data_IF_890098287536
#
_entry.id   IF_890098287536
#
_cell.length_a   1.000
_cell.length_b   1.000
_cell.length_c   1.000
_cell.angle_alpha   90.00
_cell.angle_beta   90.00
_cell.angle_gamma   90.00
#
_symmetry.space_group_name_H-M   'P 1'
#
loop_
_entity.id
_entity.type
_entity.pdbx_description
1 polymer ?
#
# COMPACT_ATOMS: atom_id res chain seq x y z
N UNK A 1 -3.98 -13.10 -8.76
CA UNK A 1 -3.19 -13.63 -7.43
C UNK A 1 -1.98 -13.79 -6.75
N UNK A 2 -1.50 -14.63 -7.34
CA UNK A 2 0.30 -14.85 -7.31
C UNK A 2 0.78 -13.64 -7.25
N UNK A 3 0.79 -12.16 -8.44
CA UNK A 3 1.28 -11.51 -8.75
C UNK A 3 1.16 -10.35 -7.74
N UNK A 4 -0.47 -10.14 -6.85
CA UNK A 4 -0.62 -9.24 -5.79
C UNK A 4 -0.07 -9.78 -4.33
N UNK A 5 0.47 -10.64 -4.43
CA UNK A 5 0.83 -12.28 -2.83
C UNK A 5 -0.36 -12.33 -2.43
N UNK A 6 -1.61 -12.28 -2.38
CA UNK A 6 -2.84 -12.94 -1.90
C UNK A 6 -2.48 -13.74 -1.17
N UNK A 7 -2.93 -13.71 -0.14
CA UNK A 7 -2.72 -15.21 0.91
C UNK A 7 -3.63 -16.26 0.32
N UNK A 8 -3.50 -17.31 -0.04
CA UNK A 8 -2.24 -18.17 0.59
C UNK A 8 -0.53 -17.88 -0.69
N UNK A 9 -0.62 -17.06 -1.65
CA UNK A 9 0.19 -17.57 -2.47
C UNK A 9 1.02 -16.24 -2.71
N UNK A 10 1.27 -15.64 -1.61
CA UNK A 10 2.09 -15.06 -1.13
C UNK A 10 3.88 -14.87 -0.81
N UNK A 11 3.90 -16.46 -0.99
CA UNK A 11 5.02 -17.10 0.06
C UNK A 11 6.14 -16.63 -0.59
N UNK A 12 6.27 -16.58 -2.11
CA UNK A 12 7.54 -16.42 -3.51
C UNK A 12 8.01 -15.00 -2.78
N UNK A 13 7.09 -13.74 -1.89
CA UNK A 13 7.40 -12.44 -2.20
C UNK A 13 8.84 -12.12 -1.22
N UNK A 14 8.83 -12.87 -0.04
CA UNK A 14 9.72 -12.49 0.56
C UNK A 14 11.02 -12.93 0.32
N UNK A 15 10.87 -13.95 0.14
CA UNK A 15 11.92 -14.77 -0.66
C UNK A 15 12.73 -14.47 -1.80
N UNK A 16 11.96 -13.79 -3.28
CA UNK A 16 12.53 -12.71 -4.25
C UNK A 16 13.19 -11.84 -3.74
N UNK A 17 12.62 -11.01 -2.58
CA UNK A 17 13.26 -9.37 -2.14
C UNK A 17 14.60 -9.68 -1.61
N UNK A 18 14.58 -10.66 -0.53
CA UNK A 18 15.87 -10.89 -0.02
C UNK A 18 17.14 -11.25 -1.05
N UNK A 19 16.78 -12.31 -2.50
CA UNK A 19 17.60 -12.90 -3.13
C UNK A 19 17.90 -11.53 -4.11
N UNK A 20 17.31 -10.30 -4.38
CA UNK A 20 16.86 -9.64 -5.58
C UNK A 20 18.15 -8.45 -4.77
N UNK A 21 18.88 -8.00 -5.64
CA UNK A 21 19.34 -6.88 -5.98
C UNK A 21 18.85 -5.51 -5.84
N UNK A 22 19.04 -4.36 -4.18
CA UNK A 22 18.43 -3.35 -4.45
C UNK A 22 17.10 -2.93 -5.51
N UNK A 23 17.73 -3.02 -6.51
CA UNK A 23 16.99 -1.94 -7.90
C UNK A 23 15.62 -2.70 -8.28
N UNK A 24 16.48 -4.11 -8.60
CA UNK A 24 15.31 -5.13 -8.57
C UNK A 24 14.24 -4.98 -7.46
N UNK A 25 14.27 -5.30 -5.92
CA UNK A 25 13.52 -5.21 -5.12
C UNK A 25 12.65 -3.77 -5.22
N UNK A 26 13.34 -2.85 -5.68
CA UNK A 26 12.00 -1.55 -5.60
C UNK A 26 11.27 -1.66 -6.83
N UNK A 27 11.74 -2.12 -8.19
CA UNK A 27 11.16 -2.29 -8.93
C UNK A 27 9.88 -3.02 -8.74
N UNK A 28 10.15 -4.28 -8.27
CA UNK A 28 9.03 -5.22 -7.78
C UNK A 28 8.06 -4.90 -6.76
N UNK A 29 8.95 -3.78 -5.65
CA UNK A 29 7.52 -3.58 -4.72
C UNK A 29 7.18 -2.08 -5.45
N UNK A 30 7.44 -1.69 -6.12
CA UNK A 30 6.73 -0.45 -6.49
C UNK A 30 5.61 -0.52 -7.79
N UNK A 31 6.30 -1.95 -8.41
CA UNK A 31 5.52 -1.79 -9.57
C UNK A 31 4.81 -2.83 -10.25
N UNK A 32 5.62 -3.60 -9.72
CA UNK A 32 5.32 -5.31 -10.31
C UNK A 32 3.87 -5.84 -8.86
N UNK A 33 3.77 -5.45 -8.16
CA UNK A 33 2.96 -5.95 -7.69
C UNK A 33 1.62 -5.55 -7.90
N UNK A 34 1.64 -4.06 -8.10
CA UNK A 34 0.07 -3.14 -8.62
C UNK A 34 0.09 -3.62 -10.09
N UNK A 35 0.73 -4.12 -10.86
CA UNK A 35 0.54 -4.79 -12.07
C UNK A 35 -0.73 -6.22 -11.67
N UNK A 36 -0.19 -6.85 -11.08
CA UNK A 36 -1.67 -7.94 -10.44
C UNK A 36 -3.10 -7.42 -9.93
N UNK A 37 -2.74 -6.37 -9.03
CA UNK A 37 -4.40 -5.36 -8.76
C UNK A 37 -4.63 -4.61 -9.92
N UNK A 38 -4.26 -3.71 -11.12
CA UNK A 38 -4.46 -3.49 -11.73
C UNK A 38 -5.09 -4.63 -13.18
N UNK A 39 -4.59 -6.02 -12.93
CA UNK A 39 -4.96 -6.82 -13.86
C UNK A 39 -5.94 -7.38 -13.27
N UNK A 40 -6.27 -7.52 -12.05
CA UNK A 40 -8.29 -7.82 -11.39
C UNK A 40 -8.59 -6.18 -11.93
N UNK A 41 -8.33 -4.97 -11.77
CA UNK A 41 -9.40 -3.91 -12.12
C UNK A 41 -9.55 -3.94 -13.79
N UNK A 42 -8.77 -4.29 -14.46
CA UNK A 42 -8.88 -4.20 -15.87
C UNK A 42 -9.29 -5.02 -16.69
N UNK A 43 -8.65 -6.61 -16.30
CA UNK A 43 -9.30 -7.33 -17.25
C UNK A 43 -10.18 -8.48 -16.30
N UNK A 44 -9.84 -8.97 -14.75
CA UNK A 44 -10.58 -9.84 -14.10
C UNK A 44 -12.00 -9.66 -14.18
N UNK A 45 -12.10 -8.31 -13.46
CA UNK A 45 -13.37 -7.67 -12.65
C UNK A 45 -14.60 -7.46 -14.20
N UNK A 46 -14.17 -6.39 -14.68
CA UNK A 46 -14.67 -6.27 -16.05
C UNK A 46 -15.11 -7.36 -17.42
N UNK A 47 -14.14 -8.55 -17.75
CA UNK A 47 -14.27 -9.72 -18.44
C UNK A 47 -15.38 -10.81 -17.74
N UNK A 48 -15.16 -10.59 -16.66
CA UNK A 48 -16.21 -11.74 -15.81
C UNK A 48 -16.98 -11.21 -14.44
N UNK A 49 -18.34 -10.20 -14.49
CA UNK A 49 -18.70 -9.29 -13.31
C UNK A 49 -19.21 -10.38 -12.50
N UNK A 50 -20.18 -11.83 -13.17
CA UNK A 50 -20.79 -12.57 -12.54
C UNK A 50 -20.03 -13.59 -11.56
N UNK A 51 -18.73 -13.96 -12.29
CA UNK A 51 -18.32 -14.89 -11.22
C UNK A 51 -17.18 -13.19 -10.35
N UNK A 52 -16.95 -12.83 -10.67
CA UNK A 52 -16.32 -11.12 -9.86
C UNK A 52 -17.18 -11.08 -8.48
N UNK A 53 -18.86 -10.65 -8.76
CA UNK A 53 -19.75 -11.04 -7.27
C UNK A 53 -19.80 -11.90 -6.88
N UNK A 54 -19.71 -13.31 -7.57
CA UNK A 54 -19.43 -14.52 -6.59
C UNK A 54 -18.49 -14.92 -5.48
N UNK A 55 -17.33 -14.65 -6.15
CA UNK A 55 -16.24 -14.80 -5.65
C UNK A 55 -15.44 -13.57 -4.88
N UNK A 56 -15.92 -12.20 -5.00
CA UNK A 56 -15.53 -11.34 -3.80
C UNK A 56 -16.10 -11.47 -2.30
N UNK A 57 -16.63 -12.45 -1.95
CA UNK A 57 -16.88 -12.14 -0.57
C UNK A 57 -15.65 -13.72 -0.06
N UNK A 58 -15.22 -14.28 -0.70
CA UNK A 58 -14.28 -15.22 -0.21
C UNK A 58 -13.41 -14.54 -1.07
N UNK A 59 -12.67 -13.84 -1.83
CA UNK A 59 -11.49 -13.28 -2.09
C UNK A 59 -11.27 -12.13 -1.02
N UNK A 60 -12.38 -11.36 -0.99
CA UNK A 60 -12.60 -10.41 0.52
C UNK A 60 -11.84 -11.34 1.96
N UNK A 61 -11.71 -12.08 2.33
CA UNK A 61 -11.70 -12.77 3.41
C UNK A 61 -10.29 -12.92 3.26
N UNK A 62 -10.09 -13.99 2.31
CA UNK A 62 -8.43 -14.07 1.81
C UNK A 62 -7.48 -12.65 1.95
N UNK A 63 -8.22 -11.72 1.25
CA UNK A 63 -7.25 -10.56 1.36
C UNK A 63 -7.37 -9.78 2.75
N UNK A 64 -8.46 -10.34 3.81
CA UNK A 64 -8.33 -10.05 5.35
C UNK A 64 -7.72 -10.38 6.15
N UNK A 65 -7.32 -11.77 5.76
CA UNK A 65 -6.75 -13.11 6.41
C UNK A 65 -4.99 -12.22 5.80
N UNK A 66 -4.84 -12.23 4.48
CA UNK A 66 -3.74 -11.80 3.97
C UNK A 66 -3.10 -10.34 5.09
N UNK A 67 -3.63 -9.21 5.23
CA UNK A 67 -3.74 -8.02 6.19
C UNK A 67 -3.26 -8.80 7.60
N UNK A 68 -3.91 -9.42 8.16
CA UNK A 68 -3.12 -9.84 9.32
C UNK A 68 -2.07 -10.62 9.62
N UNK A 69 -1.83 -12.00 8.42
CA UNK A 69 -0.59 -12.64 8.50
C UNK A 69 0.34 -11.60 8.13
N UNK A 70 0.22 -10.89 7.30
CA UNK A 70 0.88 -10.53 6.48
C UNK A 70 1.95 -9.36 7.99
N UNK A 71 1.57 -8.41 8.18
CA UNK A 71 1.54 -7.45 9.45
C UNK A 71 2.12 -8.31 10.79
N UNK A 72 1.59 -9.58 10.87
CA UNK A 72 2.26 -10.30 11.98
C UNK A 72 3.63 -10.99 11.52
N UNK A 73 3.47 -11.25 10.62
CA UNK A 73 5.09 -11.94 9.37
C UNK A 73 5.84 -10.91 9.90
N UNK A 74 5.84 -9.51 9.46
CA UNK A 74 6.74 -8.54 9.47
C UNK A 74 7.11 -7.91 10.71
N UNK A 75 6.30 -8.08 11.63
CA UNK A 75 6.67 -7.95 13.12
C UNK A 75 7.87 -8.96 13.78
N UNK A 76 7.87 -10.36 13.37
CA UNK A 76 8.76 -11.47 13.67
C UNK A 76 9.77 -11.31 13.04
N UNK A 77 9.95 -10.66 11.64
CA UNK A 77 11.09 -10.73 11.20
C UNK A 77 12.38 -10.00 11.26
N UNK A 78 13.64 -10.77 11.16
CA UNK A 78 14.93 -10.59 11.30
C UNK A 78 16.09 -9.69 10.47
N UNK A 79 15.14 -9.94 9.35
CA UNK A 79 15.81 -8.95 7.90
C UNK A 79 14.98 -8.03 7.64
N UNK A 80 15.70 -6.83 7.38
CA UNK A 80 14.98 -5.78 7.21
C UNK A 80 14.20 -5.75 5.64
N UNK A 81 14.86 -6.88 4.94
CA UNK A 81 13.93 -6.79 3.01
C UNK A 81 12.85 -7.50 3.32
N UNK A 82 12.46 -8.92 4.15
CA UNK A 82 11.85 -9.64 4.46
C UNK A 82 10.61 -8.98 5.39
N UNK A 83 10.83 -8.05 6.73
CA UNK A 83 10.02 -7.20 7.03
C UNK A 83 9.43 -6.08 5.85
N UNK A 84 9.99 -5.76 5.25
CA UNK A 84 9.38 -5.08 4.78
C UNK A 84 8.39 -5.43 3.58
N UNK A 85 8.93 -6.70 2.88
CA UNK A 85 8.49 -7.37 1.80
C UNK A 85 6.88 -8.00 2.79
N UNK A 86 6.75 -8.19 3.19
CA UNK A 86 5.85 -9.04 4.62
C UNK A 86 4.89 -7.97 4.59
N UNK A 87 5.71 -6.69 4.82
CA UNK A 87 4.50 -5.33 4.80
C UNK A 87 3.47 -5.08 3.66
N UNK A 88 4.14 -5.32 2.53
CA UNK A 88 3.54 -5.38 1.10
C UNK A 88 2.48 -6.22 1.13
N UNK A 89 2.76 -7.45 1.81
CA UNK A 89 1.39 -8.61 1.58
C UNK A 89 0.31 -7.67 2.21
N UNK A 90 0.63 -7.24 3.46
CA UNK A 90 -0.41 -6.71 4.44
C UNK A 90 -1.26 -5.22 3.76
N UNK A 91 -0.34 -4.65 3.36
CA UNK A 91 -1.08 -3.36 2.33
C UNK A 91 -1.67 -3.58 1.12
N UNK A 92 -1.09 -4.54 0.35
CA UNK A 92 -2.04 -5.35 -0.75
C UNK A 92 -2.88 -6.17 -0.44
N UNK A 93 -2.94 -6.73 0.92
CA UNK A 93 -4.33 -7.70 1.19
C UNK A 93 -5.36 -6.01 1.27
N UNK A 94 -5.26 -5.31 2.11
CA UNK A 94 -5.72 -3.88 2.19
C UNK A 94 -6.61 -3.25 0.81
N UNK A 95 -5.52 -3.45 -0.34
CA UNK A 95 -6.02 -3.26 -1.70
C UNK A 95 -6.85 -4.07 -2.27
N UNK A 96 -6.62 -5.28 -1.75
CA UNK A 96 -7.62 -6.41 -2.57
C UNK A 96 -8.33 -6.41 -1.93
N UNK A 97 -8.92 -6.21 -0.79
CA UNK A 97 -10.14 -6.23 0.04
C UNK A 97 -10.73 -4.76 -0.56
N UNK A 98 -10.49 -3.79 -0.77
CA UNK A 98 -10.94 -2.72 -1.51
C UNK A 98 -11.81 -2.98 -2.91
N UNK A 99 -10.61 -3.18 -3.68
CA UNK A 99 -11.26 -3.68 -4.90
C UNK A 99 -12.03 -4.79 -4.84
N UNK A 100 -12.60 -5.53 -4.11
CA UNK A 100 -13.51 -6.80 -4.16
C UNK A 100 -14.84 -6.00 -3.33
N UNK A 101 -14.79 -4.87 -2.59
CA UNK A 101 -15.72 -4.54 -2.02
C UNK A 101 -16.72 -3.76 -2.96
N UNK A 102 -16.01 -3.72 -4.68
CA UNK A 102 -17.06 -3.11 -5.18
C UNK A 102 -17.76 -1.64 -5.56
N UNK A 103 -17.54 -0.74 -4.20
CA UNK A 103 -18.08 0.23 -4.59
C UNK A 103 -17.00 1.63 -4.86
N UNK A 104 -17.60 2.59 -4.79
CA UNK A 104 -17.15 3.87 -5.49
C UNK A 104 -15.69 4.13 -4.55
N UNK A 105 -15.70 4.54 -3.13
CA UNK A 105 -15.07 5.07 -2.26
C UNK A 105 -13.92 3.66 -2.04
N UNK A 106 -14.30 2.49 -2.30
CA UNK A 106 -13.11 1.59 -1.97
C UNK A 106 -12.02 1.41 -3.40
N UNK A 107 -12.96 1.92 -4.62
CA UNK A 107 -12.27 1.38 -5.94
C UNK A 107 -11.64 2.13 -6.05
N UNK A 108 -11.59 3.49 -5.84
CA UNK A 108 -10.82 4.69 -5.56
C UNK A 108 -9.80 4.86 -4.86
N UNK A 109 -10.08 4.55 -3.29
CA UNK A 109 -9.57 3.72 -2.50
C UNK A 109 -8.05 3.35 -2.90
N UNK A 110 -8.50 2.08 -3.36
CA UNK A 110 -7.53 0.98 -4.09
C UNK A 110 -6.76 1.38 -4.83
N UNK A 111 -7.19 2.24 -5.76
CA UNK A 111 -6.54 2.61 -7.35
C UNK A 111 -4.98 3.88 -6.32
N UNK A 112 -5.84 4.50 -5.91
CA UNK A 112 -4.76 5.70 -5.06
C UNK A 112 -3.85 4.77 -4.10
N UNK A 113 -3.97 4.02 -3.01
CA UNK A 113 -3.15 3.16 -2.61
C UNK A 113 -2.29 1.95 -3.50
N UNK A 114 -2.49 1.76 -4.42
CA UNK A 114 -1.57 1.53 -5.23
C UNK A 114 -0.26 2.46 -5.34
N UNK A 115 -0.70 3.51 -5.68
CA UNK A 115 -0.10 3.89 -6.10
C UNK A 115 1.18 4.78 -5.11
N UNK A 116 0.77 5.01 -3.78
CA UNK A 116 0.69 5.34 -2.04
C UNK A 116 1.78 4.32 -1.64
N UNK A 117 1.61 3.11 -2.03
CA UNK A 117 2.30 1.96 -1.72
C UNK A 117 3.18 2.02 -2.41
N UNK A 118 3.53 2.18 -3.50
CA UNK A 118 4.54 2.03 -4.84
C UNK A 118 5.76 2.93 -4.32
N UNK A 119 5.23 4.07 -4.10
CA UNK A 119 5.93 5.29 -3.47
C UNK A 119 6.64 5.25 -2.24
N UNK A 120 5.56 5.02 -0.77
CA UNK A 120 6.56 4.53 -0.12
C UNK A 120 7.36 3.32 0.63
N UNK A 121 6.94 2.15 -0.35
CA UNK A 121 7.68 0.90 -0.16
C UNK A 121 8.76 0.74 -1.56
N UNK A 122 8.48 1.32 -2.18
CA UNK A 122 9.90 1.77 -3.23
C UNK A 122 10.80 2.76 -2.63
N UNK A 123 10.54 3.41 -1.78
CA UNK A 123 11.29 4.37 -0.55
C UNK A 123 12.06 3.93 0.31
N UNK A 124 11.46 3.10 1.32
CA UNK A 124 11.97 2.07 2.14
C UNK A 124 12.93 0.91 1.47
N UNK A 125 12.50 0.01 0.38
CA UNK A 125 13.60 -0.29 -0.21
C UNK A 125 14.99 0.17 -0.64
N UNK A 126 15.04 1.39 -1.01
CA UNK A 126 16.16 2.40 -1.35
C UNK A 126 16.74 2.57 0.09
N UNK A 127 15.98 2.89 1.42
CA UNK A 127 16.50 3.61 2.45
C UNK A 127 17.32 1.77 3.04
N UNK A 128 17.00 0.96 2.92
CA UNK A 128 17.37 -0.40 3.45
C UNK A 128 18.55 -1.14 2.80
N UNK A 129 18.17 -0.79 1.35
CA UNK A 129 19.48 -0.43 0.24
C UNK A 129 21.00 0.44 0.96
N UNK A 130 20.37 1.84 0.58
CA UNK A 130 21.85 2.68 0.87
C UNK A 130 22.33 1.93 2.19
N UNK A 131 21.54 1.44 3.82
CA UNK A 131 21.94 1.17 4.60
C UNK A 131 22.76 -0.61 4.37
N UNK A 132 22.43 -1.30 3.97
CA UNK A 132 23.14 -2.74 3.32
C UNK A 132 24.33 -1.87 2.15
N UNK A 133 24.21 -1.60 1.69
CA UNK A 133 25.85 -1.01 0.78
C UNK A 133 26.78 -0.64 2.21
N UNK A 134 26.22 0.29 2.72
CA UNK A 134 27.46 0.57 3.57
C UNK A 134 27.93 -0.47 4.79
N UNK A 135 27.01 -1.49 5.07
CA UNK A 135 26.82 -2.49 6.41
C UNK A 135 27.27 -3.76 5.96
N UNK A 136 27.01 -4.08 4.83
CA UNK A 136 26.66 -5.04 4.14
C UNK A 136 26.14 -6.53 4.48
N UNK A 137 25.35 -5.86 5.95
CA UNK A 137 24.51 -6.82 6.65
C UNK A 137 22.76 -6.51 6.40
N UNK A 138 22.06 -7.39 6.43
CA UNK A 138 20.97 -6.97 6.40
C UNK A 138 19.88 -7.23 7.49
N UNK A 139 20.23 -7.68 8.60
CA UNK A 139 19.88 -8.40 10.02
C UNK A 139 19.90 -7.20 11.02
N UNK A 140 18.49 -6.97 11.19
CA UNK A 140 17.89 -5.79 12.08
C UNK A 140 18.87 -5.84 13.44
N UNK A 141 19.69 -7.08 14.47
CA UNK A 141 20.11 -7.48 14.97
C UNK A 141 21.72 -6.77 14.85
N UNK A 142 21.83 -6.60 13.66
CA UNK A 142 23.41 -5.81 13.23
C UNK A 142 23.79 -4.77 13.07
N UNK A 143 22.64 -4.20 13.63
CA UNK A 143 22.41 -2.51 13.83
C UNK A 143 22.08 -1.84 14.76
N UNK A 144 22.52 -0.27 14.98
CA UNK A 144 21.71 0.21 16.17
C UNK A 144 22.50 1.52 16.14
N UNK A 145 21.87 2.23 16.42
CA UNK A 145 21.89 4.16 16.78
C UNK A 145 22.66 4.60 15.41
N UNK A 146 22.41 4.23 14.23
CA UNK A 146 23.05 4.79 12.39
C UNK A 146 22.32 6.09 12.50
N UNK A 147 21.42 6.72 12.99
CA UNK A 147 21.03 7.96 13.35
C UNK A 147 22.04 9.05 13.45
N UNK A 148 22.74 8.70 14.48
CA UNK A 148 23.99 9.19 15.29
C UNK A 148 25.06 9.62 14.03
N UNK A 149 25.61 9.02 13.12
CA UNK A 149 26.07 9.19 12.00
C UNK A 149 25.46 9.12 10.78
N UNK A 150 24.38 9.26 10.48
CA UNK A 150 23.79 9.21 9.71
C UNK A 150 22.44 10.42 9.71
N UNK A 151 21.97 11.45 9.96
CA UNK A 151 21.03 12.42 10.52
C UNK A 151 20.17 12.87 9.48
N UNK A 152 20.58 12.41 8.36
CA UNK A 152 20.13 13.50 6.76
C UNK A 152 18.92 11.80 6.20
N UNK A 153 19.80 10.91 6.74
CA UNK A 153 19.16 9.53 6.21
C UNK A 153 18.09 9.00 7.14
N UNK A 154 18.58 9.28 8.66
CA UNK A 154 17.20 9.14 9.63
C UNK A 154 16.06 10.15 9.45
N UNK A 155 16.20 11.09 8.69
CA UNK A 155 15.16 11.99 8.91
C UNK A 155 14.18 11.48 7.27
N UNK A 156 15.15 11.32 6.65
CA UNK A 156 14.44 11.05 5.21
C UNK A 156 13.96 9.58 5.29
N UNK A 157 14.10 8.28 6.19
CA UNK A 157 13.62 7.05 6.85
C UNK A 157 12.56 7.41 7.08
N UNK A 158 12.46 8.13 8.65
CA UNK A 158 11.46 8.45 9.42
C UNK A 158 9.67 8.94 8.48
N UNK A 159 10.30 10.13 7.69
CA UNK A 159 9.55 10.64 6.64
C UNK A 159 8.62 9.41 5.95
N UNK A 160 9.90 8.14 5.04
CA UNK A 160 9.33 7.30 4.11
C UNK A 160 8.50 6.29 5.09
N UNK A 161 8.93 5.76 6.51
CA UNK A 161 8.15 5.27 7.69
C UNK A 161 6.57 5.23 7.83
N UNK A 162 6.69 6.77 8.13
CA UNK A 162 5.51 7.35 8.62
C UNK A 162 4.36 7.37 7.53
N UNK A 163 5.18 7.23 6.40
CA UNK A 163 4.36 7.22 5.02
C UNK A 163 3.42 6.07 4.47
N UNK A 164 4.39 5.31 5.05
CA UNK A 164 4.30 3.73 5.26
C UNK A 164 3.30 3.28 6.04
N UNK A 165 3.04 4.00 7.37
CA UNK A 165 2.35 3.49 8.61
C UNK A 165 0.66 4.57 8.74
N UNK A 166 0.90 4.97 7.55
CA UNK A 166 -0.40 5.79 7.02
C UNK A 166 -0.76 7.69 8.23
N UNK A 167 0.58 7.67 8.43
CA UNK A 167 0.75 9.06 9.72
C UNK A 167 -0.30 9.95 8.50
N UNK A 168 -1.45 11.03 9.14
CA UNK A 168 -1.94 11.85 8.20
C UNK A 168 -0.92 13.05 7.90
N UNK A 169 -1.05 13.27 6.95
CA UNK A 169 -0.26 14.45 6.31
C UNK A 169 0.53 13.62 5.19
N UNK A 170 0.69 12.79 5.21
CA UNK A 170 1.55 11.54 3.87
C UNK A 170 0.49 10.98 3.27
N UNK A 171 0.67 10.61 1.86
CA UNK A 171 0.32 9.61 0.87
C UNK A 171 -0.60 8.64 1.61
N UNK A 172 0.20 7.56 2.49
CA UNK A 172 -0.49 6.91 3.14
C UNK A 172 -1.36 6.63 3.61
N UNK A 173 -2.23 7.20 4.25
CA UNK A 173 -2.76 7.56 4.95
C UNK A 173 -4.65 8.16 4.12
N UNK A 174 -4.16 9.15 3.39
CA UNK A 174 -5.38 9.28 2.39
C UNK A 174 -5.99 7.68 1.48
N UNK A 175 -5.07 6.71 1.10
CA UNK A 175 -5.23 6.12 0.14
C UNK A 175 -5.89 4.66 1.17
N UNK A 176 -5.47 4.81 2.60
CA UNK A 176 -5.76 3.89 3.47
C UNK A 176 -6.82 3.97 4.02
N UNK A 177 -7.69 5.43 4.12
CA UNK A 177 -8.71 5.90 5.16
C UNK A 177 -10.48 5.65 3.63
N UNK A 178 -9.96 5.95 2.57
CA UNK A 178 -11.13 5.68 1.58
C UNK A 178 -10.96 4.12 1.41
N UNK A 179 -9.78 3.20 1.42
CA UNK A 179 -10.15 1.81 1.57
C UNK A 179 -11.12 1.15 2.34
N UNK A 180 -11.15 2.22 4.29
CA UNK A 180 -11.56 1.53 5.22
C UNK A 180 -13.12 2.27 5.03
N UNK A 181 -13.31 3.12 4.93
CA UNK A 181 -14.68 3.68 4.14
C UNK A 181 -15.07 3.08 3.24
N UNK A 182 -14.74 2.57 2.02
CA UNK A 182 -15.65 1.57 1.20
C UNK A 182 -15.33 0.54 1.91
N UNK A 183 -14.90 -0.06 2.47
CA UNK A 183 -14.64 -1.56 2.72
C UNK A 183 -15.97 -1.53 4.33
N UNK A 184 -16.15 -0.66 5.04
CA UNK A 184 -16.83 -0.35 5.80
C UNK A 184 -18.42 -0.27 5.51
N UNK A 185 -18.51 0.49 4.54
CA UNK A 185 -20.01 0.63 3.58
C UNK A 185 -20.20 -0.90 3.07
N UNK A 186 -19.49 -1.96 2.55
CA UNK A 186 -19.87 -2.86 2.02
C UNK A 186 -19.72 -4.27 2.86
N UNK A 187 -18.81 -4.43 4.14
CA UNK A 187 -18.92 -4.89 5.20
C UNK A 187 -18.11 -5.09 6.25
N UNK A 188 -18.76 -4.16 7.64
CA UNK A 188 -18.57 -3.63 8.91
C UNK A 188 -17.53 -4.55 9.62
N UNK A 189 -17.74 -5.83 9.85
CA UNK A 189 -16.95 -7.12 9.78
C UNK A 189 -15.35 -7.16 9.24
N UNK A 190 -15.42 -6.80 8.01
CA UNK A 190 -14.12 -7.16 7.31
C UNK A 190 -13.35 -5.56 7.19
N UNK A 191 -14.33 -4.49 7.62
CA UNK A 191 -13.77 -3.14 8.05
C UNK A 191 -12.76 -3.08 9.61
N UNK A 192 -13.55 -3.85 10.32
CA UNK A 192 -12.79 -3.85 11.20
C UNK A 192 -11.47 -4.53 11.22
N UNK A 193 -11.43 -5.96 10.92
CA UNK A 193 -10.27 -6.31 10.42
C UNK A 193 -9.17 -5.72 9.72
N UNK A 194 -9.50 -4.85 8.79
CA UNK A 194 -8.82 -3.86 8.04
C UNK A 194 -7.87 -2.84 8.57
N UNK A 195 -8.77 -2.18 9.70
CA UNK A 195 -7.92 -1.68 10.40
C UNK A 195 -6.82 -1.94 11.22
N UNK A 196 -6.28 -3.46 11.31
CA UNK A 196 -5.69 -3.74 12.18
C UNK A 196 -4.27 -3.44 11.25
N UNK A 197 -4.03 -3.54 9.91
CA UNK A 197 -2.99 -2.93 8.57
C UNK A 197 -2.31 -1.38 9.90
N UNK A 198 -2.80 -0.49 10.49
CA UNK A 198 -2.99 0.79 10.84
C UNK A 198 -1.76 0.36 12.10
N UNK A 199 -2.60 -0.43 12.48
CA UNK A 199 -1.79 -0.98 14.16
C UNK A 199 -0.40 -1.64 13.87
N UNK A 200 -0.75 -2.59 13.38
CA UNK A 200 0.54 -3.47 12.68
C UNK A 200 1.61 -2.69 12.15
N UNK A 201 1.59 -1.87 10.60
CA UNK A 201 1.89 -1.04 10.32
C UNK A 201 3.08 -0.13 11.17
N UNK A 202 2.41 1.05 12.04
CA UNK A 202 3.09 1.09 13.14
C UNK A 202 3.98 0.26 13.72
N UNK A 203 3.54 -0.76 14.75
CA UNK A 203 4.24 -1.56 14.97
C UNK A 203 5.25 -2.13 15.11
N UNK A 204 5.39 -2.61 13.62
CA UNK A 204 6.53 -3.16 12.87
C UNK A 204 7.36 -2.27 12.73
N UNK A 205 6.99 -0.99 11.82
CA UNK A 205 8.20 0.09 11.30
C UNK A 205 8.10 0.91 12.36
N UNK A 206 7.70 1.55 13.24
CA UNK A 206 8.56 1.91 14.72
C UNK A 206 9.14 0.99 15.82
N UNK A 207 8.96 -0.52 15.19
CA UNK A 207 10.30 -1.30 16.11
C UNK A 207 11.27 -1.11 15.07
N UNK A 208 11.38 -1.36 13.77
CA UNK A 208 12.64 -1.33 13.29
C UNK A 208 13.09 -0.12 12.88
N UNK A 209 12.82 0.95 12.98
CA UNK A 209 13.06 2.29 12.68
C UNK A 209 14.29 2.64 14.56
N UNK A 210 13.27 2.07 15.61
CA UNK A 210 14.11 2.01 17.23
C UNK A 210 15.49 1.19 16.79
N UNK A 211 15.46 0.31 16.19
CA UNK A 211 16.28 -0.77 16.65
C UNK A 211 17.10 -0.69 15.91
N UNK A 212 17.32 -0.19 14.48
CA UNK A 212 18.16 0.51 13.79
C UNK A 212 18.69 1.97 13.38
N UNK A 213 18.04 2.55 13.72
CA UNK A 213 18.41 4.44 13.80
C UNK A 213 18.99 4.84 15.10
N UNK A 214 18.16 4.23 16.46
CA UNK A 214 17.78 5.00 17.49
C UNK A 214 18.52 3.65 18.80
N UNK A 215 19.42 4.37 19.98
CA UNK A 215 20.26 3.89 20.50
C UNK A 215 21.75 4.03 20.42
N UNK A 216 22.44 3.22 21.13
CA UNK A 216 23.91 3.00 21.32
C UNK A 216 24.28 2.34 19.83
N UNK A 217 25.55 3.26 18.88
CA UNK A 217 25.82 3.11 17.94
C UNK A 217 26.89 1.72 18.28
N UNK A 218 26.50 0.53 17.33
CA UNK A 218 26.97 -0.57 17.61
C UNK A 218 28.39 -0.52 17.42
N UNK A 219 28.78 -0.30 16.22
CA UNK A 219 30.12 0.32 16.12
C UNK A 219 30.61 1.70 15.64
N UNK A 220 30.84 2.72 16.63
CA UNK A 220 31.28 3.69 16.49
C UNK A 220 32.56 3.78 15.55
N UNK A 221 33.92 2.90 15.33
CA UNK A 221 34.45 3.51 14.42
C UNK A 221 34.50 3.10 12.82
N UNK A 222 33.50 2.43 12.48
CA UNK A 222 33.19 2.14 11.05
C UNK A 222 33.39 3.59 10.41
N UNK A 223 33.92 3.38 9.18
CA UNK A 223 34.39 4.74 8.43
C UNK A 223 32.81 4.73 7.54
N UNK A 224 32.26 3.42 7.13
CA UNK A 224 31.68 3.63 6.40
C UNK A 224 30.24 3.88 6.48
N UNK A 225 30.13 4.00 7.73
CA UNK A 225 28.70 4.81 8.12
C UNK A 225 28.70 6.06 7.91
N UNK A 226 28.73 6.80 6.69
CA UNK A 226 28.56 8.17 6.43
C UNK A 226 26.99 8.42 5.66
N UNK A 227 26.69 9.65 6.31
CA UNK A 227 25.73 10.21 5.81
C UNK A 227 25.38 10.32 3.78
N UNK A 228 24.23 10.62 3.73
CA UNK A 228 23.53 10.64 2.14
C UNK A 228 24.59 11.52 1.16
N UNK A 229 24.99 10.81 0.24
CA UNK A 229 25.28 11.46 -1.06
C UNK A 229 24.99 12.21 -1.67
N UNK A 230 25.09 13.31 -2.27
CA UNK A 230 24.81 13.97 -3.64
C UNK A 230 23.36 13.51 -4.59
N UNK A 231 23.83 11.71 -4.65
CA UNK A 231 23.09 11.10 -5.49
C UNK A 231 22.26 10.65 -5.05
N UNK A 232 22.33 9.95 -3.69
CA UNK A 232 21.37 9.98 -3.04
C UNK A 232 20.15 10.44 -2.80
N UNK A 233 20.25 11.85 -2.29
CA UNK A 233 19.39 12.78 -2.03
C UNK A 233 18.70 12.85 -3.28
N UNK A 234 19.65 12.97 -4.75
CA UNK A 234 19.19 13.20 -5.90
C UNK A 234 17.65 12.27 -5.85
N UNK A 235 17.22 11.05 -5.43
CA UNK A 235 16.68 10.20 -6.13
C UNK A 235 15.65 9.99 -4.83
N UNK A 236 16.25 10.15 -3.34
CA UNK A 236 15.19 10.57 -2.48
C UNK A 236 14.22 11.47 -2.76
N UNK A 237 14.84 12.90 -2.52
CA UNK A 237 13.99 14.19 -2.15
C UNK A 237 12.98 14.03 -3.45
N UNK A 238 12.64 13.87 -4.60
CA UNK A 238 11.87 13.90 -5.18
C UNK A 238 10.55 12.89 -4.72
N UNK A 239 11.08 11.89 -4.28
CA UNK A 239 9.94 10.94 -3.88
C UNK A 239 9.51 11.56 -2.59
N UNK A 240 10.31 12.08 -1.59
CA UNK A 240 9.93 12.86 -0.60
C UNK A 240 8.32 13.74 -0.62
N UNK A 241 8.98 14.88 -1.55
CA UNK A 241 8.26 15.84 -2.17
C UNK A 241 6.95 15.27 -2.36
N UNK A 242 6.89 14.07 -3.52
CA UNK A 242 5.67 13.55 -3.67
C UNK A 242 4.69 12.86 -2.75
N UNK A 243 5.56 12.22 -1.88
CA UNK A 243 4.58 11.45 -0.50
C UNK A 243 4.24 12.51 0.27
N UNK A 244 4.48 14.01 0.30
CA UNK A 244 3.99 14.95 0.79
C UNK A 244 2.85 15.46 0.32
N UNK A 245 3.18 15.54 -0.98
CA UNK A 245 1.92 15.96 -2.02
C UNK A 245 1.05 15.49 -2.13
N UNK A 246 1.21 14.33 -2.31
CA UNK A 246 0.20 13.08 -2.49
C UNK A 246 -0.49 13.16 -1.13
N UNK A 247 -0.04 13.65 -0.11
CA UNK A 247 -0.78 13.39 1.27
C UNK A 247 -1.43 15.01 1.35
N UNK A 248 -1.28 15.97 1.24
CA UNK A 248 -1.73 17.31 1.49
C UNK A 248 -2.70 17.56 0.69
N UNK A 249 -2.21 17.48 -0.76
CA UNK A 249 -3.34 17.19 -1.83
C UNK A 249 -3.92 16.20 -2.84
N UNK A 250 -4.28 15.20 -1.84
CA UNK A 250 -4.92 13.79 -2.42
C UNK A 250 -6.01 14.42 -3.66
N UNK A 251 -7.05 15.25 -3.54
CA UNK A 251 -7.72 15.84 -4.50
C UNK A 251 -6.98 15.95 -6.21
N UNK A 252 -5.77 16.38 -5.99
CA UNK A 252 -5.54 16.26 -7.29
C UNK A 252 -5.49 15.03 -8.17
N UNK A 253 -5.32 14.49 -7.29
CA UNK A 253 -5.54 12.92 -7.98
C UNK A 253 -6.78 12.03 -8.23
N UNK A 254 -7.51 12.27 -7.49
CA UNK A 254 -8.58 11.96 -6.84
C UNK A 254 -9.46 11.84 -8.17
N UNK A 255 -9.67 13.45 -8.21
CA UNK A 255 -10.28 14.17 -9.16
C UNK A 255 -10.36 13.71 -10.50
N UNK A 256 -9.11 13.26 -11.03
CA UNK A 256 -8.67 12.18 -12.38
C UNK A 256 -9.52 11.08 -12.60
N UNK A 257 -9.52 10.35 -11.44
CA UNK A 257 -10.13 8.67 -10.89
C UNK A 257 -11.64 8.56 -11.27
N UNK A 258 -12.06 9.63 -10.53
CA UNK A 258 -13.63 9.73 -10.65
C UNK A 258 -14.41 9.11 -11.89
N UNK A 259 -14.42 9.98 -12.98
CA UNK A 259 -15.14 9.64 -14.12
C UNK A 259 -14.36 8.31 -14.41
N UNK A 260 -13.51 7.94 -14.09
CA UNK A 260 -13.20 6.24 -14.27
C UNK A 260 -13.43 5.22 -13.89
N UNK A 261 -13.70 5.57 -12.50
CA UNK A 261 -13.90 4.53 -11.66
C UNK A 261 -15.59 4.49 -11.63
N UNK A 262 -16.48 5.95 -12.10
CA UNK A 262 -17.35 5.86 -12.18
C UNK A 262 -17.90 4.73 -13.46
N UNK A 263 -17.22 4.84 -14.55
CA UNK A 263 -17.46 4.18 -15.68
C UNK A 263 -17.55 2.61 -15.16
N UNK A 264 -16.24 2.37 -14.68
CA UNK A 264 -15.92 0.96 -14.36
C UNK A 264 -16.80 0.15 -13.42
N UNK A 265 -17.51 0.95 -12.28
CA UNK A 265 -18.36 0.24 -11.22
C UNK A 265 -19.58 0.20 -12.38
N UNK A 266 -20.22 1.13 -12.74
CA UNK A 266 -21.06 0.70 -14.00
C UNK A 266 -21.31 -0.88 -14.69
N UNK A 267 -19.78 -0.86 -15.72
CA UNK A 267 -19.67 -1.89 -16.36
C UNK A 267 -19.44 -3.65 -15.88
N UNK A 268 -19.18 -3.14 -13.94
CA UNK A 268 -19.13 -4.38 -13.27
C UNK A 268 -20.06 -4.81 -12.73
N UNK A 269 -21.11 -3.59 -11.77
CA UNK A 269 -21.56 -3.82 -11.36
C UNK A 269 -23.15 -4.11 -12.46
N UNK A 270 -23.52 -3.37 -13.25
CA UNK A 270 -25.01 -3.63 -13.97
C UNK A 270 -25.08 -5.21 -14.84
N UNK A 271 -24.16 -5.56 -15.20
CA UNK A 271 -24.34 -6.76 -15.80
C UNK A 271 -24.43 -8.30 -14.92
N UNK A 272 -24.16 -8.56 -13.22
CA UNK A 272 -24.22 -8.71 -12.62
C UNK A 272 -25.45 -8.59 -11.42
N UNK A 273 -26.02 -7.21 -11.56
CA UNK A 273 -27.13 -6.92 -11.39
C UNK A 273 -28.51 -7.73 -11.87
N UNK A 274 -27.82 -7.29 -13.37
CA UNK A 274 -29.24 -7.60 -14.07
C UNK A 274 -29.48 -9.46 -14.32
N UNK A 275 -28.33 -10.16 -14.22
CA UNK A 275 -28.08 -11.71 -13.67
C UNK A 275 -28.61 -12.19 -12.83
N UNK A 276 -28.39 -11.45 -11.89
CA UNK A 276 -28.72 -11.91 -10.57
C UNK A 276 -30.47 -11.16 -9.82
N UNK A 277 -31.34 -10.62 -10.65
CA UNK A 277 -32.37 -10.58 -10.67
C UNK A 277 -32.71 -9.21 -9.67
N UNK A 278 -31.26 -8.39 -9.51
CA UNK A 278 -31.27 -7.37 -8.63
C UNK A 278 -31.64 -6.30 -9.47
N UNK A 279 -32.94 -5.02 -8.85
CA UNK A 279 -33.37 -4.09 -9.64
C UNK A 279 -31.95 -3.32 -9.80
N UNK A 280 -31.52 -3.25 -11.10
CA UNK A 280 -30.42 -1.71 -11.32
C UNK A 280 -30.66 -0.70 -10.36
N UNK A 281 -29.62 -0.34 -9.76
CA UNK A 281 -29.36 1.18 -9.14
C UNK A 281 -30.25 2.31 -9.53
N UNK A 282 -30.92 2.66 -9.11
CA UNK A 282 -31.53 4.17 -9.80
C UNK A 282 -30.45 5.00 -10.65
N UNK A 283 -30.44 5.09 -11.80
CA UNK A 283 -29.32 5.92 -12.71
C UNK A 283 -29.24 7.40 -12.04
N UNK A 284 -27.95 7.70 -11.93
CA UNK A 284 -27.82 9.08 -11.32
C UNK A 284 -27.64 10.30 -12.30
N UNK A 285 -28.53 10.35 -13.49
CA UNK A 285 -29.02 11.11 -13.88
C UNK A 285 -30.27 11.87 -13.49
N UNK A 286 -31.20 10.98 -12.86
CA UNK A 286 -32.07 11.85 -12.73
C UNK A 286 -32.53 12.80 -11.55
N UNK A 287 -31.29 12.96 -11.00
CA UNK A 287 -30.91 13.99 -10.02
C UNK A 287 -30.25 15.25 -10.07
N UNK A 288 -29.79 15.27 -11.74
CA UNK A 288 -29.55 16.54 -12.62
C UNK A 288 -30.63 17.43 -13.37
N UNK A 289 -31.39 16.65 -13.76
CA UNK A 289 -33.08 17.00 -14.04
C UNK A 289 -33.88 17.72 -12.62
N UNK A 290 -34.27 16.74 -11.47
CA UNK A 290 -34.75 16.78 -10.49
C UNK A 290 -34.03 18.43 -9.62
N UNK A 291 -32.60 18.51 -9.87
CA UNK A 291 -32.01 20.14 -9.47
C UNK A 291 -32.52 21.20 -10.38
N UNK A 292 -32.44 21.20 -11.46
CA UNK A 292 -32.66 21.84 -12.64
C UNK A 292 -34.57 21.90 -12.30
N UNK A 293 -35.28 21.59 -11.65
CA UNK A 293 -36.62 21.35 -11.69
C UNK A 293 -36.97 22.46 -10.24
N UNK A 294 -36.12 22.29 -9.31
CA UNK A 294 -36.23 22.81 -8.25
C UNK A 294 -35.45 24.44 -8.03
N UNK A 295 -34.75 24.87 -9.06
CA UNK A 295 -34.39 26.29 -9.42
C UNK A 295 -35.23 27.02 -10.66
N UNK A 296 -36.13 26.56 -10.58
CA UNK A 296 -37.28 27.51 -11.50
C UNK A 296 -38.32 27.70 -10.88
#
# INVERSE_FOLDING_TARGET
>A
AIKVPLFPLHTWLPDAHVEAPTAASVLLAAVLLKMGAYGFLRLGLPLFPLAAASFAPALSVLAAVGIVYGGLMALIQKDMKSLVAYSSVSHMGLVMLAVFSLNFEATEGAIYQMLNHGLSTGALFLCVGILYERTHTRKIADHGGAAARMPVFAGIFLVVMLSSAGLPGLNGFAGEILCFFGVFAANKALAAVSVTTVILSAAYLLWLYRRVLLGPLKDPGDPRLRDLDKRELAYLVPIIVLIVFMGLFPGVFLRKLDASVSRYLDAVKTPAAATLGLAPAPERGQTAENRAELER
#
